data_IF_269417515961
#
_entry.id   IF_269417515961
#
_cell.length_a   1.000
_cell.length_b   1.000
_cell.length_c   1.000
_cell.angle_alpha   90.00
_cell.angle_beta   90.00
_cell.angle_gamma   90.00
#
_symmetry.space_group_name_H-M   'P 1'
#
loop_
_entity.id
_entity.type
_entity.pdbx_description
1 polymer ?
#
# COMPACT_ATOMS: atom_id res chain seq x y z
N UNK A 1 6.45 19.48 -6.30
CA UNK A 1 7.79 18.62 -6.46
C UNK A 1 7.22 17.52 -7.55
N UNK A 2 8.19 17.65 -8.50
CA UNK A 2 7.95 16.36 -9.48
C UNK A 2 9.40 15.71 -9.01
N UNK A 3 9.38 15.42 -8.13
CA UNK A 3 10.32 14.01 -7.01
C UNK A 3 9.97 12.84 -6.91
N UNK A 4 9.96 11.65 -7.37
CA UNK A 4 9.34 10.52 -7.17
C UNK A 4 10.48 9.65 -5.98
N UNK A 5 9.47 8.81 -6.07
CA UNK A 5 10.67 7.78 -4.42
C UNK A 5 10.65 6.64 -5.06
N UNK A 6 11.49 5.96 -5.41
CA UNK A 6 11.39 4.39 -6.24
C UNK A 6 11.48 3.43 -4.62
N UNK A 7 11.22 2.57 -4.58
CA UNK A 7 11.28 1.67 -3.67
C UNK A 7 11.79 0.59 -4.23
N UNK A 8 13.01 -0.15 -4.15
CA UNK A 8 13.61 -1.68 -4.65
C UNK A 8 13.57 -2.00 -2.81
N UNK A 9 13.77 -3.43 -3.06
CA UNK A 9 13.86 -4.37 -1.79
C UNK A 9 15.54 -4.13 -1.20
N UNK A 10 16.34 -3.54 -1.85
CA UNK A 10 17.54 -3.33 -1.01
C UNK A 10 18.21 -1.26 -0.93
N UNK A 11 17.13 -0.94 -1.68
CA UNK A 11 17.60 0.84 -1.72
C UNK A 11 16.19 1.60 -2.06
N UNK A 12 16.31 2.36 -1.81
CA UNK A 12 15.37 3.71 -1.81
C UNK A 12 16.24 4.84 -2.94
N UNK A 13 15.38 5.13 -3.28
CA UNK A 13 16.40 6.09 -4.73
C UNK A 13 14.92 7.39 -4.94
N UNK A 14 15.55 8.65 -5.11
CA UNK A 14 14.94 9.41 -5.03
C UNK A 14 14.89 9.84 -7.15
N UNK A 15 14.01 10.22 -8.10
CA UNK A 15 13.82 10.57 -9.14
C UNK A 15 13.74 11.94 -9.38
N UNK A 16 14.27 13.43 -9.86
CA UNK A 16 14.03 14.10 -10.19
C UNK A 16 13.34 14.42 -11.68
N UNK A 17 12.12 14.15 -11.81
CA UNK A 17 11.31 14.05 -12.92
C UNK A 17 11.59 15.71 -14.22
N UNK A 18 12.63 16.93 -13.97
CA UNK A 18 12.35 17.74 -14.06
C UNK A 18 13.71 17.84 -14.65
N UNK A 19 15.12 16.90 -14.24
CA UNK A 19 16.66 16.95 -14.21
C UNK A 19 16.63 15.37 -15.31
N UNK A 20 15.56 14.50 -14.87
CA UNK A 20 15.81 12.62 -15.23
C UNK A 20 16.71 12.18 -14.24
N UNK A 21 17.16 12.58 -13.04
CA UNK A 21 18.46 12.21 -12.58
C UNK A 21 17.61 11.21 -11.61
N UNK A 22 18.52 10.05 -11.24
CA UNK A 22 18.00 9.17 -10.24
C UNK A 22 19.47 8.90 -9.37
N UNK A 23 19.18 9.69 -7.76
CA UNK A 23 19.73 9.33 -7.14
C UNK A 23 19.49 8.58 -5.54
N UNK A 24 20.70 8.37 -5.14
CA UNK A 24 20.61 6.87 -3.89
C UNK A 24 19.83 8.32 -3.06
N UNK A 25 18.82 7.68 -2.18
CA UNK A 25 18.00 8.02 -1.05
C UNK A 25 19.04 8.32 0.37
N UNK A 26 19.31 8.99 1.22
CA UNK A 26 19.94 9.31 2.29
C UNK A 26 19.52 7.82 3.14
N UNK A 27 18.23 7.27 2.83
CA UNK A 27 17.96 6.32 3.92
C UNK A 27 18.91 5.11 4.05
N UNK A 28 19.55 5.39 4.78
CA UNK A 28 20.73 3.93 5.43
C UNK A 28 19.84 3.16 6.19
N UNK A 29 19.55 1.59 5.42
CA UNK A 29 19.16 0.95 6.00
C UNK A 29 19.15 -0.41 5.95
N UNK A 30 19.60 -2.15 6.76
CA UNK A 30 20.12 -2.60 6.59
C UNK A 30 18.60 -3.73 6.09
N UNK A 31 17.73 -3.23 6.30
CA UNK A 31 16.27 -3.74 6.39
C UNK A 31 16.13 -3.93 4.66
N UNK A 32 14.73 -5.20 4.28
CA UNK A 32 14.19 -5.60 3.08
C UNK A 32 12.90 -4.18 3.17
N UNK A 33 13.46 -4.00 1.90
CA UNK A 33 11.50 -3.23 1.83
C UNK A 33 10.86 -3.72 0.83
N UNK A 34 9.33 -3.66 1.86
CA UNK A 34 8.35 -4.19 0.52
C UNK A 34 7.92 -3.23 -0.18
N UNK A 35 6.77 -2.33 0.28
CA UNK A 35 5.89 -1.49 0.03
C UNK A 35 6.06 0.53 0.59
N UNK A 36 5.73 1.17 0.10
CA UNK A 36 5.31 2.40 0.72
C UNK A 36 4.40 3.30 0.13
N UNK A 37 3.99 4.33 0.94
CA UNK A 37 3.40 5.40 0.49
C UNK A 37 3.76 6.75 1.67
N UNK A 38 3.55 7.41 0.51
CA UNK A 38 3.56 9.10 1.46
C UNK A 38 2.30 9.66 1.69
N UNK A 39 2.31 10.52 2.82
CA UNK A 39 2.13 11.99 2.73
C UNK A 39 2.36 13.22 2.19
N UNK A 40 1.97 14.29 2.12
CA UNK A 40 2.94 15.61 2.11
C UNK A 40 4.35 15.76 2.53
N UNK A 41 4.16 15.16 3.67
CA UNK A 41 5.64 15.35 4.67
C UNK A 41 6.76 14.07 5.12
N UNK A 42 5.95 13.03 5.29
CA UNK A 42 6.04 11.70 6.08
C UNK A 42 6.09 10.66 4.30
N UNK A 43 6.93 9.77 4.55
CA UNK A 43 7.26 8.78 3.49
C UNK A 43 7.20 7.03 4.97
N UNK A 44 6.05 6.33 4.46
CA UNK A 44 6.01 5.25 5.09
C UNK A 44 6.33 4.08 4.22
N UNK A 45 6.93 3.10 4.77
CA UNK A 45 8.04 1.93 4.11
C UNK A 45 7.82 1.17 5.50
N UNK A 46 7.44 -0.58 4.69
CA UNK A 46 7.05 -1.52 5.13
C UNK A 46 7.83 -2.23 4.81
N UNK A 47 8.80 -3.37 5.83
CA UNK A 47 9.42 -4.44 5.40
C UNK A 47 9.02 -5.39 4.84
N UNK A 48 10.02 -6.50 3.74
CA UNK A 48 9.72 -7.49 3.57
C UNK A 48 9.85 -8.54 4.02
N UNK A 49 8.98 -8.81 5.29
CA UNK A 49 8.85 -10.51 6.37
C UNK A 49 7.69 -10.65 6.90
N UNK A 50 7.81 -11.59 7.57
CA UNK A 50 6.64 -12.29 8.25
C UNK A 50 6.72 -11.18 9.85
N UNK A 51 5.42 -10.45 10.05
CA UNK A 51 5.32 -9.79 11.58
C UNK A 51 6.16 -8.19 10.82
N UNK A 52 5.91 -7.97 9.70
CA UNK A 52 6.19 -7.10 8.71
C UNK A 52 6.25 -5.53 10.02
N UNK A 53 7.07 -4.91 9.85
CA UNK A 53 7.41 -3.45 10.52
C UNK A 53 7.02 -2.04 9.57
N UNK A 54 6.76 -1.19 10.30
CA UNK A 54 6.68 -0.06 9.00
C UNK A 54 7.62 1.14 9.89
N UNK A 55 8.33 1.90 8.99
CA UNK A 55 9.13 3.12 8.97
C UNK A 55 8.35 4.04 8.40
N UNK A 56 8.73 5.48 9.66
CA UNK A 56 8.48 6.67 8.63
C UNK A 56 9.29 7.49 9.22
N UNK A 57 9.81 7.73 7.58
CA UNK A 57 10.61 9.22 7.52
C UNK A 57 9.88 10.76 7.02
N UNK A 58 10.75 11.34 7.76
CA UNK A 58 10.43 12.97 7.19
C UNK A 58 11.18 13.37 6.03
N UNK A 59 9.89 13.61 4.62
CA UNK A 59 10.65 13.90 3.30
C UNK A 59 11.11 15.03 3.15
N UNK A 60 10.62 16.10 4.35
CA UNK A 60 11.28 17.52 4.27
C UNK A 60 12.89 17.23 4.97
N UNK A 61 13.27 16.81 5.91
CA UNK A 61 14.18 17.12 6.62
C UNK A 61 15.00 15.51 6.47
N UNK A 62 15.17 15.44 5.03
CA UNK A 62 16.37 14.82 4.13
C UNK A 62 16.16 13.23 4.51
N UNK A 63 14.78 12.89 4.99
CA UNK A 63 14.49 11.57 5.20
C UNK A 63 14.67 11.24 6.96
N UNK A 64 14.94 11.80 7.73
CA UNK A 64 15.33 11.29 8.79
C UNK A 64 13.76 10.67 9.36
N UNK A 65 14.53 9.86 10.07
CA UNK A 65 13.27 8.64 10.51
C UNK A 65 12.66 9.31 11.77
N UNK A 66 11.50 9.13 11.66
CA UNK A 66 10.71 9.88 12.80
C UNK A 66 9.79 8.78 14.01
N UNK A 67 10.02 7.95 13.27
CA UNK A 67 9.04 6.59 13.76
C UNK A 67 9.05 5.22 13.36
N UNK A 68 8.93 4.35 14.51
CA UNK A 68 8.84 2.92 14.13
C UNK A 68 8.18 1.91 14.49
N UNK A 69 6.96 1.28 13.83
CA UNK A 69 6.35 0.44 14.34
C UNK A 69 6.56 -1.16 14.36
N UNK A 70 6.40 -2.39 15.15
CA UNK A 70 7.12 -3.39 14.85
C UNK A 70 5.60 -4.63 15.62
N UNK A 71 5.91 -5.59 15.17
CA UNK A 71 5.04 -6.55 15.24
C UNK A 71 4.88 -6.86 16.51
N UNK A 72 3.77 -6.93 17.46
CA UNK A 72 2.45 -7.72 16.81
C UNK A 72 1.62 -6.28 16.72
N UNK A 73 2.50 -4.77 16.68
CA UNK A 73 1.29 -3.70 16.56
C UNK A 73 1.09 -3.49 15.19
N UNK A 74 1.59 -3.85 14.27
CA UNK A 74 1.80 -3.28 12.48
C UNK A 74 0.60 -4.50 12.50
N UNK A 75 1.43 -6.08 12.53
CA UNK A 75 0.36 -7.34 12.27
C UNK A 75 1.51 -8.17 12.75
N UNK A 76 0.35 -9.32 13.42
CA UNK A 76 0.67 -10.28 13.96
C UNK A 76 2.17 -11.12 13.26
N UNK A 77 2.83 -12.26 13.89
CA UNK A 77 3.99 -12.65 13.73
C UNK A 77 4.12 -13.66 12.55
N UNK A 78 3.53 -14.32 11.46
CA UNK A 78 2.68 -14.96 10.82
C UNK A 78 1.87 -14.10 9.69
N UNK A 79 1.99 -12.93 9.88
CA UNK A 79 1.48 -11.80 9.00
C UNK A 79 2.22 -11.32 8.34
N UNK A 80 2.16 -10.61 6.78
CA UNK A 80 2.51 -9.84 5.77
C UNK A 80 1.92 -8.82 5.62
N UNK A 81 2.83 -7.48 5.52
CA UNK A 81 1.82 -6.49 4.99
C UNK A 81 2.02 -6.65 3.74
N UNK A 82 0.89 -6.77 2.74
CA UNK A 82 0.99 -6.87 1.09
C UNK A 82 1.34 -5.61 0.39
N UNK A 83 0.49 -4.61 1.08
CA UNK A 83 0.30 -3.56 0.66
C UNK A 83 0.24 -2.03 1.36
N UNK A 84 0.50 -0.89 1.15
CA UNK A 84 0.51 0.10 1.96
C UNK A 84 -0.16 1.49 1.36
N UNK A 85 -0.89 2.31 1.86
CA UNK A 85 -1.60 3.66 0.65
C UNK A 85 -2.21 4.48 1.73
N UNK A 86 -1.51 5.64 1.59
CA UNK A 86 -2.14 6.69 2.58
C UNK A 86 -3.42 7.49 1.84
N UNK A 87 -4.09 7.97 2.90
CA UNK A 87 -5.46 8.87 2.05
C UNK A 87 -5.87 9.49 3.58
N UNK A 88 -6.04 10.91 3.33
CA UNK A 88 -6.83 11.72 4.46
C UNK A 88 -6.03 11.71 5.84
N UNK A 89 -5.14 11.06 6.56
CA UNK A 89 -4.30 10.71 7.74
C UNK A 89 -4.54 9.13 7.75
N UNK A 90 -5.11 8.71 7.28
CA UNK A 90 -4.96 7.24 7.37
C UNK A 90 -4.68 6.35 6.48
N UNK A 91 -3.87 4.54 6.90
CA UNK A 91 -3.31 3.84 6.04
C UNK A 91 -4.00 2.96 6.18
N UNK A 92 -4.27 2.43 5.04
CA UNK A 92 -5.25 1.25 4.54
C UNK A 92 -3.97 0.20 4.17
N UNK A 93 -4.48 -0.96 4.67
CA UNK A 93 -2.65 -2.01 5.07
C UNK A 93 -3.66 -3.20 4.83
N UNK A 94 -3.81 -4.01 3.50
CA UNK A 94 -3.51 -4.98 3.40
C UNK A 94 -2.92 -6.43 4.14
N UNK A 95 -3.53 -7.04 4.80
CA UNK A 95 -2.72 -8.13 5.39
C UNK A 95 -2.82 -9.22 5.17
N UNK A 96 -1.97 -10.24 5.01
CA UNK A 96 -2.39 -11.82 4.56
C UNK A 96 -1.39 -12.70 5.68
N UNK A 97 -2.63 -13.58 6.51
CA UNK A 97 -2.04 -14.13 7.65
C UNK A 97 -1.33 -15.71 6.54
N UNK A 98 -0.17 -16.33 6.64
CA UNK A 98 0.19 -17.34 5.89
C UNK A 98 -0.47 -18.74 6.42
N UNK A 99 -0.74 -19.09 7.75
CA UNK A 99 -0.90 -20.25 8.81
C UNK A 99 -2.48 -20.12 8.46
N UNK A 100 -3.89 -19.39 8.25
CA UNK A 100 -5.07 -19.17 8.23
C UNK A 100 -5.54 -19.25 6.70
N UNK A 101 -4.34 -18.83 5.72
CA UNK A 101 -4.91 -18.55 4.72
C UNK A 101 -5.82 -17.28 4.29
N UNK A 102 -6.03 -16.37 4.80
CA UNK A 102 -6.57 -15.41 5.43
C UNK A 102 -6.18 -13.50 5.17
N UNK A 103 -6.90 -13.10 4.66
CA UNK A 103 -6.13 -11.73 4.43
C UNK A 103 -8.01 -11.34 5.24
N UNK A 104 -6.81 -9.29 5.86
CA UNK A 104 -7.68 -8.26 5.70
C UNK A 104 -7.79 -6.99 5.33
N UNK A 105 -8.53 -6.51 5.19
CA UNK A 105 -7.83 -4.83 5.05
C UNK A 105 -7.89 -4.27 6.32
N UNK A 106 -6.62 -3.66 7.43
CA UNK A 106 -7.14 -2.38 8.41
C UNK A 106 -7.31 -1.22 8.02
N UNK A 107 -7.78 -0.68 8.25
CA UNK A 107 -7.57 1.38 8.08
C UNK A 107 -7.06 1.49 9.62
N UNK A 108 -5.74 2.26 9.69
CA UNK A 108 -5.29 2.66 10.41
C UNK A 108 -5.23 3.86 10.63
N UNK A 109 -4.91 4.57 11.92
CA UNK A 109 -4.72 6.41 11.87
C UNK A 109 -3.04 6.43 11.58
N UNK A 110 -2.38 6.98 10.72
CA UNK A 110 -1.63 7.48 10.36
C UNK A 110 -0.39 8.17 11.54
N UNK A 111 -1.04 8.43 12.01
CA UNK A 111 -0.69 9.28 13.69
C UNK A 111 -0.05 8.28 14.83
N UNK A 112 -1.04 7.69 15.49
CA UNK A 112 -1.12 7.36 16.08
C UNK A 112 -0.76 5.13 15.83
N UNK A 113 -1.34 5.05 14.72
CA UNK A 113 -1.57 3.81 13.97
C UNK A 113 -2.72 2.72 14.92
N UNK A 114 -2.94 3.46 15.62
CA UNK A 114 -4.71 2.97 16.45
C UNK A 114 -5.55 2.32 14.67
N UNK A 115 -5.83 1.23 14.65
CA UNK A 115 -7.02 0.11 13.88
C UNK A 115 -8.42 0.84 14.04
N UNK A 116 -8.29 1.56 12.89
CA UNK A 116 -10.42 2.33 13.06
C UNK A 116 -11.20 1.15 12.58
N UNK A 117 -10.94 0.35 11.78
CA UNK A 117 -11.35 -0.65 11.34
C UNK A 117 -10.53 -1.83 10.74
N UNK A 118 -11.39 -3.21 10.81
CA UNK A 118 -11.06 -4.32 9.46
C UNK A 118 -12.06 -4.91 9.09
N UNK A 119 -11.83 -5.47 8.10
CA UNK A 119 -12.34 -6.00 7.25
C UNK A 119 -12.04 -7.28 6.72
N UNK A 120 -12.43 -8.63 6.62
CA UNK A 120 -11.97 -9.82 6.14
C UNK A 120 -12.76 -9.52 4.51
N UNK A 121 -11.00 -10.23 3.91
CA UNK A 121 -10.99 -10.33 2.57
C UNK A 121 -10.49 -12.03 2.00
N UNK A 122 -10.44 -12.02 0.70
CA UNK A 122 -9.43 -13.17 0.25
C UNK A 122 -8.53 -12.78 -0.39
N UNK A 123 -7.39 -13.76 -0.37
CA UNK A 123 -6.49 -13.70 -0.96
C UNK A 123 -5.49 -12.51 -0.82
N UNK A 124 -4.43 -12.23 -1.62
CA UNK A 124 -3.58 -11.29 -1.54
C UNK A 124 -3.51 -9.92 -2.32
N UNK A 125 -3.95 -9.31 -1.68
CA UNK A 125 -4.51 -7.97 -1.82
C UNK A 125 -3.85 -7.21 -2.00
N UNK A 126 -4.07 -5.90 -2.83
CA UNK A 126 -3.70 -4.68 -3.26
C UNK A 126 -4.86 -3.36 -2.80
N UNK A 127 -4.89 -2.56 -2.79
CA UNK A 127 -6.11 -1.38 -2.32
C UNK A 127 -5.18 0.29 -3.13
N UNK A 128 -6.81 0.56 -3.74
CA UNK A 128 -6.57 2.43 -3.78
C UNK A 128 -7.55 2.57 -3.06
N UNK A 129 -7.55 4.11 -2.92
CA UNK A 129 -8.42 4.79 -2.50
C UNK A 129 -9.37 5.01 -3.77
N UNK A 130 -10.64 5.04 -4.19
CA UNK A 130 -11.06 5.58 -5.32
C UNK A 130 -11.83 6.68 -5.00
N UNK A 131 -12.28 7.18 -4.14
CA UNK A 131 -12.90 8.43 -3.45
C UNK A 131 -12.54 8.35 -1.79
N UNK A 132 -13.27 9.43 -1.48
CA UNK A 132 -13.18 10.06 0.00
C UNK A 132 -13.88 9.04 0.99
N UNK A 133 -14.55 8.69 -0.01
CA UNK A 133 -15.87 7.42 0.81
C UNK A 133 -15.62 6.09 0.93
N UNK A 134 -14.51 5.40 0.33
CA UNK A 134 -14.55 4.09 -0.28
C UNK A 134 -13.29 3.43 -0.79
N UNK A 135 -12.97 2.25 -0.75
CA UNK A 135 -11.69 2.02 -1.17
C UNK A 135 -11.85 0.51 -1.56
N UNK A 136 -10.81 0.88 -2.98
CA UNK A 136 -11.24 -0.64 -3.68
C UNK A 136 -9.72 -1.57 -3.64
N UNK A 137 -10.31 -2.89 -3.22
CA UNK A 137 -8.76 -4.14 -2.86
C UNK A 137 -9.47 -4.75 -3.81
N UNK A 138 -8.00 -5.63 -4.28
CA UNK A 138 -8.05 -6.28 -5.38
C UNK A 138 -7.34 -7.12 -4.95
N UNK A 139 -8.01 -8.33 -4.98
CA UNK A 139 -7.24 -9.77 -4.97
C UNK A 139 -6.14 -10.14 -6.28
N UNK A 140 -5.01 -10.21 -6.39
CA UNK A 140 -4.34 -10.47 -7.10
C UNK A 140 -4.22 -12.62 -7.88
N UNK A 141 -4.58 -13.11 -6.88
CA UNK A 141 -5.30 -14.33 -7.14
C UNK A 141 -6.36 -14.97 -8.27
N UNK A 142 -7.42 -14.66 -7.13
CA UNK A 142 -8.95 -15.07 -7.61
C UNK A 142 -9.19 -13.59 -8.85
N UNK A 143 -8.46 -12.89 -9.18
CA UNK A 143 -8.53 -11.54 -10.02
C UNK A 143 -10.10 -10.59 -9.60
N UNK A 144 -10.10 -10.71 -8.55
CA UNK A 144 -11.76 -10.25 -8.18
C UNK A 144 -11.16 -8.42 -7.64
N UNK A 145 -12.15 -7.81 -7.18
CA UNK A 145 -12.32 -6.38 -6.83
C UNK A 145 -13.50 -6.58 -5.49
N UNK A 146 -13.17 -6.16 -4.31
CA UNK A 146 -14.10 -5.85 -3.74
C UNK A 146 -13.52 -4.19 -3.15
N UNK A 147 -14.77 -3.90 -3.07
CA UNK A 147 -15.87 -2.29 -3.12
C UNK A 147 -15.75 -2.26 -1.50
N UNK A 148 -14.96 -1.65 -0.72
CA UNK A 148 -15.27 -1.27 1.18
C UNK A 148 -15.35 -0.16 1.32
N UNK A 149 -16.67 0.43 1.75
CA UNK A 149 -17.21 1.59 2.22
C UNK A 149 -15.79 2.58 3.54
N UNK A 150 -16.08 3.67 3.69
CA UNK A 150 -15.08 4.43 4.59
C UNK A 150 -15.00 3.95 6.08
N UNK A 151 -16.31 3.03 6.46
CA UNK A 151 -16.99 2.21 7.46
C UNK A 151 -16.15 0.90 7.70
N UNK A 152 -15.54 0.61 6.75
CA UNK A 152 -15.18 -0.40 6.51
C UNK A 152 -15.93 -1.92 6.39
N UNK A 153 -17.40 -1.80 5.64
CA UNK A 153 -18.06 -2.55 5.03
C UNK A 153 -17.49 -3.11 3.76
N UNK A 154 -17.92 -4.12 3.51
CA UNK A 154 -17.67 -5.10 2.28
C UNK A 154 -19.00 -4.62 1.63
N UNK A 155 -19.28 -3.69 0.31
CA UNK A 155 -20.36 -3.02 -0.47
C UNK A 155 -20.61 -4.10 -1.73
N UNK A 156 -19.48 -4.65 -1.90
CA UNK A 156 -19.84 -5.15 -3.50
C UNK A 156 -18.19 -5.96 -3.83
N UNK A 157 -18.73 -7.26 -4.25
CA UNK A 157 -17.18 -7.64 -4.94
C UNK A 157 -17.69 -8.32 -6.64
N UNK A 158 -16.67 -7.51 -7.33
CA UNK A 158 -16.84 -7.71 -8.79
C UNK A 158 -15.59 -8.60 -9.41
N UNK A 159 -15.82 -9.55 -10.17
CA UNK A 159 -14.88 -10.48 -10.84
C UNK A 159 -14.01 -9.54 -12.36
N UNK A 160 -12.61 -9.10 -12.18
CA UNK A 160 -11.96 -8.90 -13.18
C UNK A 160 -11.61 -9.79 -14.66
N UNK A 161 -12.67 -9.77 -15.24
CA UNK A 161 -12.67 -10.86 -16.71
C UNK A 161 -11.45 -10.05 -17.78
N UNK A 162 -10.33 -10.54 -17.23
CA UNK A 162 -8.95 -10.58 -18.07
C UNK A 162 -8.06 -11.45 -18.26
N UNK A 163 -8.45 -12.54 -17.25
CA UNK A 163 -7.35 -13.87 -17.21
C UNK A 163 -6.01 -13.58 -16.73
N UNK A 164 -5.86 -12.11 -16.49
CA UNK A 164 -4.49 -12.09 -16.00
C UNK A 164 -4.42 -11.97 -14.44
N UNK A 165 -2.89 -12.68 -14.00
CA UNK A 165 -2.59 -12.41 -12.68
C UNK A 165 -2.34 -10.81 -11.92
N UNK A 166 -3.17 -10.02 -11.59
CA UNK A 166 -3.00 -8.08 -11.31
C UNK A 166 -1.91 -8.66 -10.60
N UNK A 167 -1.28 -7.43 -10.97
CA UNK A 167 -0.26 -7.06 -10.01
C UNK A 167 -0.28 -6.11 -9.10
N UNK A 168 -0.90 -4.68 -9.93
CA UNK A 168 -1.10 -3.33 -8.98
C UNK A 168 -2.14 -2.62 -9.39
N UNK A 169 -3.26 -1.91 -8.44
CA UNK A 169 -3.75 -1.20 -8.55
C UNK A 169 -3.44 0.24 -8.10
N UNK A 170 -4.07 1.44 -8.72
CA UNK A 170 -3.71 2.72 -8.28
C UNK A 170 -4.94 3.86 -9.23
N UNK A 171 -5.56 4.74 -8.28
CA UNK A 171 -5.90 5.71 -8.59
C UNK A 171 -5.76 6.73 -9.77
N UNK A 172 -6.26 7.18 -11.20
CA UNK A 172 -5.91 8.04 -12.41
C UNK A 172 -6.96 9.27 -12.67
N UNK A 173 -6.96 9.81 -11.98
CA UNK A 173 -7.19 11.38 -11.89
C UNK A 173 -8.84 10.75 -10.99
N UNK A 174 -9.95 11.50 -11.22
CA UNK A 174 -11.04 11.70 -10.73
C UNK A 174 -11.64 10.40 -10.95
N UNK A 175 -12.12 9.76 -11.76
CA UNK A 175 -12.46 8.48 -11.91
C UNK A 175 -12.45 7.54 -13.03
N UNK A 176 -11.15 7.34 -12.35
CA UNK A 176 -10.27 6.32 -13.25
C UNK A 176 -9.74 5.40 -12.23
N UNK A 177 -9.17 3.85 -12.59
CA UNK A 177 -8.33 3.63 -11.68
C UNK A 177 -7.39 2.92 -13.15
N UNK A 178 -6.15 2.69 -12.38
CA UNK A 178 -5.33 1.79 -13.89
C UNK A 178 -5.26 0.68 -13.25
N UNK A 179 -5.57 -0.62 -13.33
CA UNK A 179 -5.02 -1.82 -13.28
C UNK A 179 -3.57 -2.71 -13.82
N UNK A 180 -2.54 -2.62 -13.07
CA UNK A 180 -1.49 -2.85 -13.86
C UNK A 180 -1.62 -4.76 -14.06
N UNK A 181 -1.48 -5.42 -14.65
CA UNK A 181 -1.33 -6.95 -15.21
C UNK A 181 0.14 -6.81 -16.03
N UNK A 182 0.76 -8.61 -15.79
CA UNK A 182 1.99 -8.95 -15.95
C UNK A 182 2.39 -8.32 -17.60
N UNK A 183 1.51 -8.03 -18.37
CA UNK A 183 1.50 -7.77 -19.91
C UNK A 183 0.71 -6.11 -20.04
N UNK A 184 -0.07 -5.57 -19.06
CA UNK A 184 -0.91 -4.34 -20.25
C UNK A 184 -1.02 -3.56 -18.93
N UNK A 185 -1.68 -2.23 -19.16
CA UNK A 185 -1.52 -1.37 -17.94
C UNK A 185 -3.16 -0.94 -18.93
N UNK A 186 -3.91 -1.23 -17.91
CA UNK A 186 -5.19 -0.98 -18.48
C UNK A 186 -5.96 0.33 -17.69
N UNK A 187 -6.82 1.14 -18.13
CA UNK A 187 -6.84 2.41 -17.67
C UNK A 187 -8.81 2.05 -17.18
N UNK A 188 -9.71 1.84 -16.57
CA UNK A 188 -11.41 1.69 -16.12
C UNK A 188 -11.96 3.15 -15.62
N UNK A 189 -12.68 3.51 -16.02
CA UNK A 189 -13.42 4.47 -15.62
C UNK A 189 -14.32 3.73 -14.45
N UNK A 190 -14.41 4.38 -13.07
CA UNK A 190 -15.38 3.73 -11.81
C UNK A 190 -16.81 4.25 -11.74
#
# INVERSE_FOLDING_TARGET
>A
INQFIIITFKEILTFDADTMLLEKSPISSNQTWWRGTSSEDDLFLSTAEWGSSIYVFNIRSSFELIKEWHSPITCGKDEIICDLKYKNSFLAIPIFNKHKDESRLDLHSSITFECIWSVRIHGRCRCCSININQWLVMDHDDCQFFHISADGQLLKSDKYDQHQRLEDILPWGENNIVVLTKKTVNLHEL
#
